data_IF_653212464341
#
_entry.id   IF_653212464341
#
_cell.length_a   1.000
_cell.length_b   1.000
_cell.length_c   1.000
_cell.angle_alpha   90.00
_cell.angle_beta   90.00
_cell.angle_gamma   90.00
#
_symmetry.space_group_name_H-M   'P 1'
#
loop_
_entity.id
_entity.type
_entity.pdbx_description
1 polymer ?
#
# COMPACT_ATOMS: atom_id res chain seq x y z
N UNK A 1 -31.51 1.22 21.27
CA UNK A 1 -30.83 0.81 22.07
C UNK A 1 -30.94 -0.67 22.15
N UNK A 2 -32.26 -1.06 22.53
CA UNK A 2 -32.56 -2.88 22.41
C UNK A 2 -32.63 -3.65 21.53
N UNK A 3 -33.06 -2.75 20.37
CA UNK A 3 -33.48 -2.92 19.08
C UNK A 3 -32.30 -3.36 18.20
N UNK A 4 -31.34 -2.50 17.96
CA UNK A 4 -29.91 -2.25 17.91
C UNK A 4 -28.69 -3.43 17.96
N UNK A 5 -29.11 -3.68 19.21
CA UNK A 5 -28.10 -4.88 19.86
C UNK A 5 -28.60 -6.20 19.31
N UNK A 6 -29.84 -6.47 19.01
CA UNK A 6 -31.00 -7.84 18.51
C UNK A 6 -30.42 -7.96 17.63
N UNK A 7 -30.44 -6.71 16.55
CA UNK A 7 -30.11 -6.96 15.18
C UNK A 7 -28.67 -7.14 14.98
N UNK A 8 -27.67 -6.42 15.89
CA UNK A 8 -26.47 -7.05 15.75
C UNK A 8 -26.03 -8.21 16.22
N UNK A 9 -26.95 -8.81 17.19
CA UNK A 9 -26.32 -10.25 17.78
C UNK A 9 -27.12 -11.46 16.63
N UNK A 10 -27.83 -10.95 15.94
CA UNK A 10 -28.38 -11.52 15.11
C UNK A 10 -27.65 -11.66 14.07
N UNK A 11 -26.70 -10.78 13.60
CA UNK A 11 -26.12 -10.04 12.51
C UNK A 11 -24.71 -11.06 12.87
N UNK A 12 -24.11 -10.87 13.92
CA UNK A 12 -22.97 -11.72 14.25
C UNK A 12 -23.37 -13.42 14.41
N UNK A 13 -24.26 -13.80 14.38
CA UNK A 13 -24.71 -15.10 14.60
C UNK A 13 -24.89 -15.70 13.40
N UNK A 14 -25.61 -15.00 12.50
CA UNK A 14 -25.55 -15.50 10.56
C UNK A 14 -24.00 -15.55 10.29
N UNK A 15 -23.11 -14.49 10.64
CA UNK A 15 -22.03 -14.65 10.20
C UNK A 15 -20.81 -15.55 10.76
N UNK A 16 -20.99 -16.03 11.81
CA UNK A 16 -20.21 -16.35 12.76
C UNK A 16 -19.13 -17.41 11.74
N UNK A 17 -19.29 -18.05 10.81
CA UNK A 17 -18.51 -18.40 10.25
C UNK A 17 -17.52 -18.13 9.17
N UNK A 18 -17.77 -16.61 9.02
CA UNK A 18 -17.05 -15.99 8.04
C UNK A 18 -16.09 -14.60 9.02
N UNK A 19 -16.60 -15.19 9.92
CA UNK A 19 -15.89 -14.10 10.97
C UNK A 19 -14.27 -14.80 11.23
N UNK A 20 -13.13 -14.22 10.66
CA UNK A 20 -12.04 -14.03 11.17
C UNK A 20 -11.51 -14.22 12.40
N UNK A 21 -10.77 -15.01 13.24
CA UNK A 21 -10.00 -15.17 14.21
C UNK A 21 -8.96 -13.56 14.35
N UNK A 22 -9.37 -12.42 14.46
CA UNK A 22 -8.23 -11.86 14.64
C UNK A 22 -7.55 -11.72 15.32
N UNK A 23 -8.14 -12.14 16.84
CA UNK A 23 -6.58 -12.50 17.47
C UNK A 23 -5.78 -13.90 17.32
N UNK A 24 -6.06 -15.24 16.94
CA UNK A 24 -5.39 -15.68 16.33
C UNK A 24 -4.20 -15.11 14.71
N UNK A 25 -4.98 -14.21 14.28
CA UNK A 25 -4.16 -13.68 12.98
C UNK A 25 -3.23 -12.79 14.06
N UNK A 26 -3.49 -12.41 14.83
CA UNK A 26 -2.48 -11.06 15.66
C UNK A 26 -1.56 -11.77 16.32
N UNK A 27 -1.73 -12.99 17.08
CA UNK A 27 -0.60 -13.80 17.81
C UNK A 27 0.66 -14.59 16.76
N UNK A 28 -0.60 -14.76 15.47
CA UNK A 28 0.43 -15.59 14.66
C UNK A 28 1.19 -14.47 13.49
N UNK A 29 1.23 -13.07 13.84
CA UNK A 29 1.67 -12.18 12.92
C UNK A 29 0.97 -11.82 11.59
N UNK A 30 0.00 -12.12 11.58
CA UNK A 30 -1.08 -12.54 10.13
C UNK A 30 -1.74 -11.09 10.39
N UNK A 31 -2.22 -10.85 8.68
CA UNK A 31 -2.50 -9.24 8.35
C UNK A 31 -4.05 -9.09 9.52
N UNK A 32 -4.22 -8.91 10.49
CA UNK A 32 -5.46 -8.77 10.94
C UNK A 32 -6.56 -7.66 10.13
N UNK A 33 -6.63 -6.94 9.29
CA UNK A 33 -7.27 -6.23 8.41
C UNK A 33 -6.72 -4.87 7.95
N UNK A 34 -7.82 -4.95 6.70
CA UNK A 34 -7.50 -3.48 6.35
C UNK A 34 -8.19 -1.91 6.51
N UNK A 35 -8.30 -2.46 7.83
CA UNK A 35 -9.06 -1.22 8.28
C UNK A 35 -8.04 0.23 8.67
N UNK A 36 -6.65 0.06 9.10
CA UNK A 36 -5.50 0.83 9.04
C UNK A 36 -5.28 1.42 7.38
N UNK A 37 -5.63 0.65 6.59
CA UNK A 37 -5.04 1.13 5.20
C UNK A 37 -6.37 1.62 4.67
N UNK A 38 -7.56 1.45 5.01
CA UNK A 38 -9.01 2.20 4.83
C UNK A 38 -8.84 3.30 5.15
N UNK A 39 -8.89 3.61 6.52
CA UNK A 39 -8.75 4.75 7.05
C UNK A 39 -7.17 5.29 6.68
N UNK A 40 -6.45 5.54 6.08
CA UNK A 40 -5.33 6.32 5.41
C UNK A 40 -5.84 6.43 4.29
N UNK A 41 -6.58 5.68 3.50
CA UNK A 41 -7.24 6.23 2.39
C UNK A 41 -8.06 7.47 2.37
N UNK A 42 -8.92 6.39 3.33
CA UNK A 42 -10.08 8.05 3.59
C UNK A 42 -9.90 9.23 4.03
N UNK A 43 -8.09 9.27 4.55
CA UNK A 43 -7.99 10.80 5.08
C UNK A 43 -7.52 11.23 3.59
N UNK A 44 -6.37 10.67 2.84
CA UNK A 44 -5.96 10.42 1.58
C UNK A 44 -6.93 11.82 0.62
N UNK A 45 -7.86 10.69 0.30
CA UNK A 45 -8.91 11.01 -0.49
C UNK A 45 -9.79 12.47 -0.06
N UNK A 46 -10.12 12.57 0.97
CA UNK A 46 -11.10 13.38 1.84
C UNK A 46 -9.76 15.02 1.93
N UNK A 47 -8.77 14.72 2.26
CA UNK A 47 -7.51 15.76 1.80
C UNK A 47 -7.50 16.47 0.43
N UNK A 48 -7.29 15.41 -0.56
CA UNK A 48 -6.69 15.63 -2.12
C UNK A 48 -7.99 15.35 -2.91
N UNK A 49 -9.47 14.94 -2.67
CA UNK A 49 -10.51 15.39 -3.63
C UNK A 49 -11.44 15.89 -2.90
N UNK A 50 -11.76 15.86 -1.66
CA UNK A 50 -13.19 16.14 -1.22
C UNK A 50 -13.73 17.83 -1.10
N UNK A 51 -11.72 18.09 -0.01
CA UNK A 51 -11.97 19.36 0.30
C UNK A 51 -11.29 20.31 -0.62
N UNK A 52 -11.99 21.75 -0.52
CA UNK A 52 -11.42 22.51 -1.03
C UNK A 52 -10.02 23.71 -0.93
N UNK A 53 -8.76 22.42 -0.77
CA UNK A 53 -8.13 22.45 -0.70
C UNK A 53 -6.85 23.10 -1.36
N UNK A 54 -5.82 23.86 -1.33
CA UNK A 54 -4.66 24.24 -2.58
C UNK A 54 -3.92 22.94 -2.48
N UNK A 55 -3.60 22.53 -3.46
CA UNK A 55 -3.16 21.28 -4.11
C UNK A 55 -4.18 19.77 -4.27
N UNK A 56 -5.72 20.37 -4.82
CA UNK A 56 -6.24 19.03 -5.42
C UNK A 56 -5.73 17.99 -6.49
N UNK A 57 -5.80 16.98 -6.15
CA UNK A 57 -5.01 15.88 -7.45
C UNK A 57 -6.04 15.83 -8.39
N UNK A 58 -5.78 15.81 -9.63
CA UNK A 58 -7.22 15.45 -10.96
C UNK A 58 -7.01 13.81 -10.49
N UNK A 59 -7.51 12.98 -11.46
CA UNK A 59 -8.05 11.70 -11.44
C UNK A 59 -6.86 10.95 -12.01
N UNK A 60 -6.21 11.53 -13.10
CA UNK A 60 -4.52 11.23 -13.57
C UNK A 60 -3.29 11.29 -13.25
N UNK A 61 -3.45 12.81 -12.55
CA UNK A 61 -2.00 13.12 -11.49
C UNK A 61 -2.22 12.31 -10.09
N UNK A 62 -3.52 11.61 -9.25
CA UNK A 62 -3.53 10.76 -8.61
C UNK A 62 -3.10 8.98 -9.27
N UNK A 63 -3.35 8.68 -10.28
CA UNK A 63 -3.01 7.47 -11.38
C UNK A 63 -1.68 7.41 -11.35
N UNK A 64 -1.20 8.73 -12.00
CA UNK A 64 0.09 8.82 -11.93
C UNK A 64 1.49 8.70 -10.38
N UNK A 65 0.85 8.97 -9.67
CA UNK A 65 1.19 9.50 -8.38
C UNK A 65 1.20 7.74 -7.78
N UNK A 66 0.43 7.04 -8.12
CA UNK A 66 0.08 5.47 -7.47
C UNK A 66 1.11 5.05 -8.66
N UNK A 67 1.20 4.72 -9.64
CA UNK A 67 2.17 3.87 -10.68
C UNK A 67 3.66 4.36 -9.67
N UNK A 68 4.12 5.52 -9.56
CA UNK A 68 5.18 5.89 -9.20
C UNK A 68 5.76 5.35 -8.28
N UNK A 69 4.58 5.12 -7.03
CA UNK A 69 4.86 4.87 -5.68
C UNK A 69 4.91 3.51 -5.55
N UNK A 70 4.32 2.78 -6.65
CA UNK A 70 4.53 1.25 -6.70
C UNK A 70 5.88 1.15 -7.42
N UNK A 71 5.85 1.86 -8.70
CA UNK A 71 7.59 1.49 -8.98
C UNK A 71 8.68 2.08 -7.71
N UNK A 72 8.59 2.56 -6.89
CA UNK A 72 9.82 2.87 -5.72
C UNK A 72 9.46 1.84 -4.73
N UNK A 73 8.11 1.12 -4.95
CA UNK A 73 8.31 0.02 -3.65
C UNK A 73 9.04 -1.35 -4.11
N UNK A 74 8.43 -1.17 -5.72
CA UNK A 74 9.26 -2.41 -6.23
C UNK A 74 10.37 -2.60 -6.20
N UNK A 75 11.43 -1.18 -6.29
CA UNK A 75 12.72 -0.83 -6.32
C UNK A 75 13.40 -0.67 -8.32
N UNK A 76 12.06 -0.55 -8.69
CA UNK A 76 12.00 -0.44 -10.44
C UNK A 76 12.08 1.02 -10.58
N UNK A 77 12.25 2.52 -10.04
CA UNK A 77 11.91 3.62 -10.67
C UNK A 77 13.52 3.79 -11.22
N UNK A 78 13.90 3.24 -10.68
CA UNK A 78 15.83 3.32 -11.18
C UNK A 78 16.27 3.08 -12.75
N UNK A 79 15.60 2.05 -12.77
CA UNK A 79 15.35 1.48 -14.36
C UNK A 79 14.45 2.24 -15.08
N UNK A 80 13.37 2.47 -14.69
CA UNK A 80 12.58 3.12 -15.80
C UNK A 80 12.72 4.49 -16.03
N UNK A 81 13.46 5.03 -15.34
CA UNK A 81 14.68 6.94 -15.30
C UNK A 81 15.44 5.82 -16.23
N UNK A 82 16.43 5.18 -16.12
CA UNK A 82 17.17 4.89 -16.93
C UNK A 82 16.95 4.69 -18.63
N UNK A 83 15.97 4.42 -19.31
CA UNK A 83 15.04 4.38 -20.25
C UNK A 83 15.30 5.94 -20.73
N UNK A 84 15.48 6.62 -20.55
CA UNK A 84 15.37 8.34 -20.89
C UNK A 84 16.86 8.48 -20.40
N UNK A 85 17.12 8.64 -19.05
CA UNK A 85 18.40 8.96 -19.16
C UNK A 85 19.40 7.82 -18.70
N UNK A 86 20.10 7.21 -19.76
CA UNK A 86 20.89 6.40 -19.61
C UNK A 86 22.09 6.35 -18.71
N UNK A 87 22.75 7.44 -17.87
CA UNK A 87 23.60 8.05 -16.99
C UNK A 87 22.93 7.80 -15.60
N UNK A 88 21.71 7.85 -15.59
CA UNK A 88 21.11 8.22 -14.12
C UNK A 88 21.71 7.23 -12.80
N UNK A 89 22.55 7.61 -12.31
CA UNK A 89 22.24 6.74 -11.01
C UNK A 89 23.23 5.42 -11.58
N UNK A 90 24.33 5.96 -12.31
CA UNK A 90 25.50 4.41 -12.76
C UNK A 90 25.05 3.70 -11.65
N UNK A 91 24.92 2.16 -12.30
CA UNK A 91 25.61 1.39 -11.30
C UNK A 91 26.47 1.33 -11.24
N UNK A 92 28.03 1.03 -10.28
CA UNK A 92 29.82 0.87 -10.19
C UNK A 92 29.57 -0.41 -10.60
N UNK A 93 30.27 -0.86 -12.25
CA UNK A 93 30.65 -1.80 -12.33
C UNK A 93 31.21 -2.70 -11.17
N UNK A 94 30.59 -3.34 -11.11
CA UNK A 94 31.51 -4.79 -10.09
C UNK A 94 32.59 -4.91 -10.56
N UNK A 95 33.28 -5.01 -10.45
CA UNK A 95 34.87 -4.92 -10.59
C UNK A 95 34.77 -6.51 -10.09
N UNK A 96 34.63 -7.66 -11.45
CA UNK A 96 35.18 -9.00 -11.00
C UNK A 96 36.44 -8.77 -10.88
N UNK A 97 36.88 -8.52 -9.16
CA UNK A 97 38.06 -9.03 -8.73
C UNK A 97 38.82 -10.58 -9.26
N UNK A 98 39.06 -10.24 -10.45
CA UNK A 98 40.23 -11.43 -11.19
C UNK A 98 40.39 -12.76 -10.27
N UNK A 99 40.60 -13.00 -10.76
CA UNK A 99 41.27 -15.02 -10.29
C UNK A 99 42.93 -14.56 -10.16
N UNK A 100 42.83 -15.00 -8.63
CA UNK A 100 44.66 -15.32 -8.28
C UNK A 100 44.59 -15.97 -8.12
N UNK A 101 45.18 -16.95 -9.54
CA UNK A 101 45.95 -18.13 -10.05
C UNK A 101 47.14 -18.16 -8.79
N UNK A 102 47.14 -19.23 -7.68
CA UNK A 102 47.89 -19.48 -6.97
C UNK A 102 48.47 -20.97 -7.79
#
# INVERSE_FOLDING_TARGET
>A
MAESLAEFETYIRNNCEFIPNFGERYRNGETIGTAFVESTINQVVSKRFVKKQSMQWTLRGAHLLLQTRTKVLNNELDEVFRRWYPKFRSQPRHIEAGRKAA
#
